data_IF_709592982601
#
_entry.id   IF_709592982601
#
_cell.length_a   1.000
_cell.length_b   1.000
_cell.length_c   1.000
_cell.angle_alpha   90.00
_cell.angle_beta   90.00
_cell.angle_gamma   90.00
#
_symmetry.space_group_name_H-M   'P 1'
#
loop_
_entity.id
_entity.type
_entity.pdbx_description
1 polymer ?
#
# COMPACT_ATOMS: atom_id res chain seq x y z
N UNK A 1 -14.14 -7.22 -8.70
CA UNK A 1 -13.42 -5.88 -8.57
C UNK A 1 -12.14 -6.84 -7.73
N UNK A 2 -10.80 -6.71 -8.51
CA UNK A 2 -9.10 -7.38 -7.82
C UNK A 2 -8.86 -6.14 -7.41
N UNK A 3 -8.02 -6.49 -6.07
CA UNK A 3 -6.90 -4.80 -5.76
C UNK A 3 -5.88 -6.18 -4.89
N UNK A 4 -4.75 -5.50 -5.67
CA UNK A 4 -3.14 -6.01 -5.55
C UNK A 4 -2.20 -4.96 -4.69
N UNK A 5 -1.75 -5.09 -3.76
CA UNK A 5 -0.44 -4.65 -3.20
C UNK A 5 0.83 -5.64 -3.14
N UNK A 6 1.71 -4.61 -3.85
CA UNK A 6 2.88 -5.21 -4.07
C UNK A 6 4.47 -4.14 -3.79
N UNK A 7 5.07 -4.12 -2.47
CA UNK A 7 6.25 -3.79 -2.40
C UNK A 7 7.26 -4.21 -3.66
N UNK A 8 7.66 -2.86 -5.02
CA UNK A 8 8.34 -3.39 -5.77
C UNK A 8 9.72 -3.24 -5.60
N UNK A 9 10.58 -2.30 -4.70
CA UNK A 9 11.44 -2.15 -4.08
C UNK A 9 12.39 -1.46 -5.95
N UNK A 10 11.99 -0.60 -5.99
CA UNK A 10 12.31 0.14 -7.01
C UNK A 10 11.40 0.04 -7.93
N UNK A 11 10.44 0.82 -9.10
CA UNK A 11 9.47 1.29 -9.71
C UNK A 11 10.21 0.90 -11.28
N UNK A 12 11.40 0.93 -11.48
CA UNK A 12 11.89 1.49 -12.63
C UNK A 12 12.79 0.28 -12.90
N UNK A 13 13.10 -0.55 -12.01
CA UNK A 13 13.95 -2.18 -12.45
C UNK A 13 12.92 -2.79 -12.51
N UNK A 14 11.73 -2.71 -12.32
CA UNK A 14 10.53 -3.73 -12.30
C UNK A 14 9.76 -3.23 -14.13
N UNK A 15 9.41 -2.23 -13.78
CA UNK A 15 9.54 -1.48 -15.47
C UNK A 15 10.10 -2.00 -16.45
N UNK A 16 11.40 -2.11 -16.32
CA UNK A 16 12.18 -2.31 -17.08
C UNK A 16 12.06 -3.99 -17.35
N UNK A 17 11.97 -5.00 -16.64
CA UNK A 17 12.08 -6.07 -16.57
C UNK A 17 10.83 -7.08 -17.69
N UNK A 18 10.03 -5.89 -17.35
CA UNK A 18 8.84 -6.06 -18.15
C UNK A 18 8.40 -5.54 -19.27
N UNK A 19 9.43 -4.62 -19.73
CA UNK A 19 9.23 -4.15 -20.81
C UNK A 19 8.44 -2.72 -20.82
N UNK A 20 7.58 -2.54 -20.45
CA UNK A 20 6.62 -1.57 -20.00
C UNK A 20 5.81 -1.32 -19.09
N UNK A 21 5.99 -0.17 -18.20
CA UNK A 21 4.91 0.01 -16.99
C UNK A 21 3.42 -0.96 -17.36
N UNK A 22 2.81 -1.34 -18.87
CA UNK A 22 1.66 -1.69 -18.74
C UNK A 22 1.69 -3.06 -18.70
N UNK A 23 2.81 -3.69 -19.37
CA UNK A 23 2.62 -5.16 -19.07
C UNK A 23 3.09 -5.89 -17.69
N UNK A 24 4.10 -4.88 -16.79
CA UNK A 24 3.57 -5.10 -15.44
C UNK A 24 2.28 -5.27 -14.84
N UNK A 25 1.56 -3.93 -15.32
CA UNK A 25 0.42 -3.42 -14.59
C UNK A 25 -0.45 -5.06 -15.37
N UNK A 26 -0.77 -5.38 -16.58
CA UNK A 26 -1.25 -6.15 -16.84
C UNK A 26 -0.90 -7.55 -16.60
N UNK A 27 0.31 -7.93 -16.20
CA UNK A 27 0.84 -9.37 -15.02
C UNK A 27 0.33 -9.29 -13.81
N UNK A 28 -0.56 -8.09 -13.13
CA UNK A 28 -1.01 -8.47 -12.03
C UNK A 28 -2.35 -8.96 -12.21
N UNK A 29 -3.30 -8.25 -13.04
CA UNK A 29 -4.25 -8.77 -13.40
C UNK A 29 -5.52 -8.47 -12.38
N UNK A 30 -5.00 -6.67 -12.07
CA UNK A 30 -6.08 -5.94 -10.93
C UNK A 30 -6.60 -4.74 -11.51
N UNK A 31 -8.05 -4.49 -10.52
CA UNK A 31 -8.56 -3.17 -11.12
C UNK A 31 -7.47 -1.98 -10.57
N UNK A 32 -7.66 -2.65 -9.34
CA UNK A 32 -6.39 -1.38 -8.47
C UNK A 32 -5.32 -2.22 -7.83
N UNK A 33 -4.26 -1.79 -8.18
CA UNK A 33 -2.81 -1.73 -7.85
C UNK A 33 -1.72 -0.94 -7.26
N UNK A 34 -2.09 -1.24 -5.66
CA UNK A 34 -1.12 -0.49 -4.90
C UNK A 34 0.32 -0.73 -4.81
N UNK A 35 1.40 0.01 -5.59
CA UNK A 35 3.02 -0.05 -5.31
C UNK A 35 3.63 0.82 -4.06
N UNK A 36 4.64 -0.12 -3.31
CA UNK A 36 5.44 0.36 -2.02
C UNK A 36 6.36 0.80 -2.51
N UNK A 37 7.33 1.29 -2.26
CA UNK A 37 8.77 1.60 -2.08
C UNK A 37 8.77 2.05 -3.75
N UNK A 38 8.72 2.48 -4.69
CA UNK A 38 8.32 3.00 -6.14
C UNK A 38 9.59 3.62 -6.38
N UNK A 39 10.96 4.33 -5.08
CA UNK A 39 12.19 5.17 -5.25
C UNK A 39 11.89 5.79 -6.55
N UNK A 40 10.70 6.66 -6.33
CA UNK A 40 10.64 7.43 -7.43
C UNK A 40 10.82 8.97 -6.50
N UNK A 41 11.42 10.44 -7.35
CA UNK A 41 11.34 11.60 -6.62
C UNK A 41 10.24 12.02 -7.25
N UNK A 42 9.36 13.19 -7.07
CA UNK A 42 8.75 13.95 -7.95
C UNK A 42 9.18 14.22 -9.59
N UNK A 43 10.41 14.85 -9.63
CA UNK A 43 11.21 15.16 -10.93
C UNK A 43 11.18 14.26 -11.79
N UNK A 44 11.36 13.15 -11.10
CA UNK A 44 11.93 11.79 -11.45
C UNK A 44 10.20 11.28 -12.24
N UNK A 45 8.96 11.74 -11.84
CA UNK A 45 7.91 11.04 -12.36
C UNK A 45 7.75 10.76 -14.15
N UNK A 46 8.56 10.88 -14.62
CA UNK A 46 7.85 10.68 -16.46
C UNK A 46 7.12 9.82 -16.66
N UNK A 47 6.56 10.22 -17.56
CA UNK A 47 5.58 9.27 -18.41
C UNK A 47 5.89 8.22 -18.46
N UNK A 48 6.64 7.55 -18.71
CA UNK A 48 6.88 5.68 -19.31
C UNK A 48 6.48 5.55 -17.69
N UNK A 49 6.85 6.00 -16.29
CA UNK A 49 6.94 5.40 -15.75
C UNK A 49 5.54 5.81 -14.22
N UNK A 50 4.31 6.91 -15.15
CA UNK A 50 3.13 7.24 -14.14
C UNK A 50 2.21 6.87 -15.03
N UNK A 51 2.09 6.63 -16.32
CA UNK A 51 1.07 6.68 -17.18
C UNK A 51 1.17 5.23 -18.09
N UNK A 52 0.12 4.62 -18.01
CA UNK A 52 -0.06 3.41 -18.51
C UNK A 52 -1.88 3.73 -19.16
N UNK A 53 -1.78 2.89 -20.65
CA UNK A 53 -2.98 3.12 -21.31
C UNK A 53 -4.37 1.89 -20.41
N UNK A 54 -5.34 2.85 -20.07
CA UNK A 54 -6.50 2.43 -19.39
C UNK A 54 -5.91 2.34 -17.87
N UNK A 55 -5.12 3.17 -17.80
CA UNK A 55 -5.08 3.38 -16.19
C UNK A 55 -5.05 4.64 -15.73
N UNK A 56 -5.55 5.18 -14.22
CA UNK A 56 -5.32 6.32 -13.79
C UNK A 56 -3.89 5.97 -12.52
N UNK A 57 -3.37 7.20 -12.85
CA UNK A 57 -2.32 6.77 -11.10
C UNK A 57 -2.18 7.98 -10.15
N UNK A 58 -1.84 7.70 -9.51
CA UNK A 58 -1.72 8.40 -8.20
C UNK A 58 -0.20 8.21 -7.61
N UNK A 59 0.08 9.32 -7.04
CA UNK A 59 1.67 9.14 -6.33
C UNK A 59 1.89 9.83 -5.14
N UNK A 60 2.72 9.82 -4.20
CA UNK A 60 2.90 9.90 -3.03
C UNK A 60 4.27 9.98 -3.31
N UNK A 61 5.40 10.96 -3.73
CA UNK A 61 6.88 10.65 -3.57
C UNK A 61 7.31 11.68 -2.19
N UNK A 62 8.67 10.76 -1.51
CA UNK A 62 9.25 11.23 -0.55
C UNK A 62 9.68 12.84 -1.16
N UNK A 63 9.36 13.69 0.03
CA UNK A 63 9.73 15.62 0.16
C UNK A 63 11.21 15.58 0.86
N UNK A 64 11.60 14.49 1.46
CA UNK A 64 12.76 14.81 2.64
C UNK A 64 14.11 14.89 1.13
N UNK A 65 14.98 15.67 1.80
CA UNK A 65 16.00 15.93 1.26
C UNK A 65 17.26 15.53 1.67
N UNK A 66 16.88 14.74 3.12
CA UNK A 66 17.83 14.27 4.09
C UNK A 66 19.10 13.68 3.26
N UNK A 67 20.27 13.67 3.29
CA UNK A 67 21.71 12.83 3.04
C UNK A 67 20.99 11.58 2.90
N UNK A 68 20.93 10.67 1.77
CA UNK A 68 20.36 9.46 1.46
C UNK A 68 19.04 8.78 1.98
N UNK A 69 18.35 10.05 1.87
CA UNK A 69 16.76 9.57 1.85
C UNK A 69 15.70 10.08 0.24
N UNK A 70 16.44 10.76 -0.26
CA UNK A 70 16.44 11.26 -1.44
C UNK A 70 16.00 10.10 -2.70
N UNK A 71 14.50 10.44 -2.88
CA UNK A 71 13.94 9.01 -3.75
C UNK A 71 14.44 7.64 -3.17
N UNK A 72 14.25 7.60 -1.37
CA UNK A 72 14.05 6.23 -0.73
C UNK A 72 13.05 5.71 -0.75
N UNK A 73 11.89 6.32 -0.35
CA UNK A 73 10.32 5.75 -0.55
C UNK A 73 9.62 5.82 -1.35
N UNK A 74 8.31 6.13 -1.01
CA UNK A 74 7.55 6.40 -2.57
C UNK A 74 6.41 5.63 -2.85
N UNK A 75 4.96 5.24 -2.88
CA UNK A 75 4.16 4.80 -2.86
C UNK A 75 3.25 5.35 -4.25
N UNK A 76 2.70 4.57 -4.65
CA UNK A 76 1.36 4.51 -5.82
C UNK A 76 0.20 3.72 -5.99
N UNK A 77 -0.69 4.17 -6.79
CA UNK A 77 -1.62 3.56 -6.61
C UNK A 77 -2.28 3.83 -8.57
N UNK A 78 -2.17 2.56 -8.62
CA UNK A 78 -3.07 2.48 -10.37
C UNK A 78 -4.90 1.92 -10.13
N UNK A 79 -5.39 2.82 -11.32
CA UNK A 79 -7.04 2.10 -11.33
C UNK A 79 -7.13 1.77 -12.75
N UNK A 80 -7.56 0.83 -12.80
CA UNK A 80 -8.22 0.41 -14.19
C UNK A 80 -9.05 1.15 -14.52
N UNK A 81 -9.37 1.89 -15.38
CA UNK A 81 -10.08 2.79 -16.00
C UNK A 81 -10.16 2.51 -17.36
N UNK A 82 -11.89 2.51 -17.91
CA UNK A 82 -12.45 2.61 -19.58
C UNK A 82 -12.71 4.26 -20.07
N UNK A 83 -12.67 4.80 -18.92
CA UNK A 83 -12.29 6.35 -19.66
C UNK A 83 -11.90 7.18 -18.41
N UNK A 84 -11.45 7.76 -18.45
CA UNK A 84 -10.86 8.80 -17.44
C UNK A 84 -11.29 10.08 -17.68
N UNK A 85 -12.46 10.25 -18.42
CA UNK A 85 -13.20 11.56 -18.70
C UNK A 85 -14.73 11.42 -17.72
N UNK A 86 -15.32 10.56 -17.69
CA UNK A 86 -16.14 9.73 -17.13
C UNK A 86 -16.26 8.40 -16.88
N UNK A 87 -15.94 7.71 -15.62
CA UNK A 87 -16.41 5.97 -15.23
C UNK A 87 -17.32 6.33 -14.18
N UNK A 88 -18.41 5.27 -14.52
CA UNK A 88 -19.11 4.78 -13.44
C UNK A 88 -18.30 3.25 -12.45
N UNK A 89 -17.15 2.75 -12.86
CA UNK A 89 -16.26 1.68 -12.24
C UNK A 89 -15.64 2.43 -11.17
N UNK A 90 -15.93 1.53 -10.16
CA UNK A 90 -15.79 2.17 -8.72
C UNK A 90 -14.16 1.86 -8.63
N UNK A 91 -13.21 1.41 -9.01
CA UNK A 91 -12.57 1.32 -9.57
C UNK A 91 -11.51 2.53 -9.95
N UNK A 92 -12.03 3.50 -10.17
CA UNK A 92 -11.67 5.30 -10.48
C UNK A 92 -12.19 5.78 -9.37
N UNK A 93 -10.91 6.53 -8.27
CA UNK A 93 -11.91 7.24 -6.84
C UNK A 93 -12.71 8.28 -7.35
N UNK A 94 -13.60 8.71 -6.43
CA UNK A 94 -13.68 9.81 -6.58
C UNK A 94 -13.11 10.93 -5.81
N UNK A 95 -11.93 10.79 -4.94
CA UNK A 95 -10.94 11.65 -5.08
C UNK A 95 -9.46 11.11 -4.83
N UNK A 96 -8.65 11.94 -4.09
CA UNK A 96 -7.54 10.97 -3.84
C UNK A 96 -6.53 12.27 -3.05
N UNK A 97 -5.93 11.61 -2.12
CA UNK A 97 -5.25 12.62 -1.13
C UNK A 97 -3.43 12.29 -1.23
N UNK A 98 -2.53 13.63 -0.92
CA UNK A 98 -1.17 12.11 -0.97
C UNK A 98 -1.14 12.48 0.90
N UNK A 99 -0.69 11.84 1.19
CA UNK A 99 -0.28 11.47 2.61
C UNK A 99 -1.40 11.36 3.45
N UNK A 100 -1.89 11.60 4.72
CA UNK A 100 -2.71 11.30 5.79
C UNK A 100 -3.19 12.04 6.57
N UNK A 101 -2.31 13.14 6.19
CA UNK A 101 -2.89 14.69 7.62
C UNK A 101 -3.50 15.37 6.90
N UNK A 102 -4.08 15.68 5.21
CA UNK A 102 -4.35 16.38 4.37
C UNK A 102 -3.39 17.98 4.57
N UNK A 103 -2.27 17.96 5.57
CA UNK A 103 -1.49 18.89 5.10
C UNK A 103 -0.72 19.02 3.64
N UNK A 104 -0.57 18.11 3.00
CA UNK A 104 0.59 17.94 2.25
C UNK A 104 -0.20 19.07 0.58
N UNK A 105 -1.15 18.92 0.64
CA UNK A 105 -2.33 19.49 -0.69
C UNK A 105 -1.43 20.96 -0.35
N UNK A 106 -2.32 21.76 0.73
CA UNK A 106 -2.13 23.09 1.21
C UNK A 106 -0.80 23.57 0.84
N UNK A 107 0.82 22.74 0.88
CA UNK A 107 1.39 23.62 0.43
C UNK A 107 2.04 23.82 -0.73
N UNK A 108 0.92 23.43 -1.68
CA UNK A 108 1.62 23.08 -3.02
C UNK A 108 0.93 24.61 -3.96
N UNK A 109 -0.05 24.96 -3.16
CA UNK A 109 -1.19 26.51 -4.10
C UNK A 109 -1.15 27.14 -3.01
N UNK A 110 -1.26 28.21 -4.08
CA UNK A 110 -0.73 29.60 -3.69
C UNK A 110 -1.48 30.08 -2.15
N UNK A 111 -0.33 30.83 -1.67
CA UNK A 111 -0.50 31.09 -0.02
C UNK A 111 -1.35 32.13 -0.01
N UNK A 112 -2.58 32.42 -0.71
CA UNK A 112 -4.18 33.20 0.11
C UNK A 112 -4.92 32.79 0.27
N UNK A 113 -5.11 31.05 0.33
CA UNK A 113 -5.96 30.20 0.75
C UNK A 113 -5.55 29.28 1.58
N UNK A 114 -4.73 29.28 2.80
CA UNK A 114 -4.75 28.76 3.73
C UNK A 114 -5.72 28.45 4.31
N UNK A 115 -6.58 27.61 4.26
CA UNK A 115 -7.25 26.51 5.48
C UNK A 115 -6.55 25.46 5.93
N UNK A 116 -5.51 25.82 7.23
CA UNK A 116 -4.74 25.43 8.12
C UNK A 116 -5.71 24.31 9.22
N UNK A 117 -6.79 23.78 8.04
CA UNK A 117 -7.98 22.79 9.03
C UNK A 117 -7.04 21.58 8.53
N UNK A 118 -6.13 21.09 9.82
CA UNK A 118 -5.77 19.67 9.36
C UNK A 118 -7.24 18.89 9.38
N UNK A 119 -7.03 18.00 9.02
CA UNK A 119 -8.11 16.77 8.96
C UNK A 119 -8.51 16.52 10.40
N UNK A 120 -10.17 16.25 10.53
CA UNK A 120 -10.64 16.04 11.49
C UNK A 120 -10.21 14.94 12.38
N UNK A 121 -10.04 15.24 14.04
CA UNK A 121 -9.61 13.88 14.91
C UNK A 121 -7.80 14.35 15.19
N UNK A 122 -7.25 14.72 14.27
CA UNK A 122 -6.20 15.15 14.63
C UNK A 122 -5.46 16.27 15.27
N UNK A 123 -6.27 17.48 15.82
CA UNK A 123 -6.26 18.52 16.25
C UNK A 123 -5.25 18.37 17.00
N UNK A 124 -5.00 16.91 18.13
CA UNK A 124 -4.19 17.35 19.31
C UNK A 124 -3.00 16.93 18.54
N UNK A 125 -2.49 17.15 17.00
CA UNK A 125 -1.08 16.47 17.08
C UNK A 125 -0.26 18.10 16.46
N UNK A 126 0.67 18.47 16.79
CA UNK A 126 1.57 20.01 16.19
C UNK A 126 1.48 19.38 14.79
N UNK A 127 1.37 20.31 14.40
CA UNK A 127 1.56 20.62 12.48
C UNK A 127 2.86 19.92 12.24
N UNK A 128 4.23 20.07 13.02
CA UNK A 128 5.58 19.73 12.66
C UNK A 128 5.59 17.95 12.22
N UNK A 129 4.83 17.49 14.13
CA UNK A 129 4.39 15.94 13.55
C UNK A 129 3.56 15.59 12.82
N UNK A 130 2.72 15.98 12.02
CA UNK A 130 2.00 15.68 10.77
C UNK A 130 2.42 15.61 9.93
N UNK A 131 3.33 16.76 9.23
CA UNK A 131 4.15 17.02 7.91
C UNK A 131 5.35 16.55 8.41
N UNK A 132 6.23 15.75 9.59
CA UNK A 132 6.86 14.99 9.71
C UNK A 132 6.67 13.43 8.89
N UNK A 133 5.31 12.80 9.38
CA UNK A 133 4.97 12.01 8.61
C UNK A 133 5.05 11.51 7.37
N UNK A 134 4.16 12.82 6.78
CA UNK A 134 3.61 12.22 5.94
C UNK A 134 4.74 13.27 4.47
N UNK A 135 6.06 13.90 4.91
CA UNK A 135 7.32 14.17 4.18
C UNK A 135 7.76 12.99 3.69
N UNK A 136 7.64 11.95 4.34
CA UNK A 136 8.42 10.66 3.79
C UNK A 136 7.74 9.88 2.42
N UNK A 137 6.60 10.24 1.83
CA UNK A 137 5.65 9.74 0.44
C UNK A 137 5.30 8.38 1.02
N UNK A 138 4.67 8.30 2.52
CA UNK A 138 4.46 7.23 2.84
C UNK A 138 2.93 6.55 2.53
N UNK A 139 2.49 7.23 2.02
CA UNK A 139 0.74 6.80 1.96
C UNK A 139 -0.25 7.76 0.93
N UNK A 140 -0.48 7.02 -0.40
CA UNK A 140 -1.70 7.67 -1.03
C UNK A 140 -3.36 7.17 -0.51
N UNK A 141 -4.08 8.14 -0.21
CA UNK A 141 -5.59 7.76 0.09
C UNK A 141 -6.29 7.77 -1.33
N UNK A 142 -7.08 6.55 -1.81
CA UNK A 142 -7.95 6.77 -3.07
C UNK A 142 -9.53 6.42 -2.04
N UNK A 143 -10.19 7.35 -2.27
CA UNK A 143 -11.78 7.10 -2.04
C UNK A 143 -12.41 6.40 -2.98
N UNK A 144 -12.88 5.62 -2.87
CA UNK A 144 -13.91 4.84 -4.35
C UNK A 144 -15.25 4.90 -4.01
N UNK A 145 -15.85 5.72 -3.44
CA UNK A 145 -16.97 6.03 -2.33
C UNK A 145 -17.41 4.72 -1.66
N UNK A 146 -17.59 3.52 -2.02
CA UNK A 146 -17.59 2.62 -1.22
C UNK A 146 -16.90 2.34 -0.15
N UNK A 147 -15.54 2.55 -0.56
CA UNK A 147 -14.27 2.31 0.50
C UNK A 147 -13.60 3.59 0.14
N UNK A 148 -12.47 3.79 1.38
CA UNK A 148 -11.39 4.78 1.30
C UNK A 148 -10.06 3.44 1.23
N UNK A 149 -9.39 3.45 0.80
CA UNK A 149 -8.37 2.55 0.34
C UNK A 149 -6.97 3.57 0.54
N UNK A 150 -6.19 3.27 1.50
CA UNK A 150 -4.87 3.60 2.03
C UNK A 150 -3.97 2.88 1.18
N UNK A 151 -3.13 3.08 0.77
CA UNK A 151 -1.91 2.03 0.52
C UNK A 151 -0.67 3.02 1.38
N UNK A 152 -0.02 1.48 1.53
CA UNK A 152 0.50 2.04 2.97
C UNK A 152 2.02 1.78 2.80
N UNK A 153 2.92 2.75 3.03
CA UNK A 153 4.14 1.92 3.48
C UNK A 153 4.77 2.62 4.34
N UNK A 154 4.81 1.03 5.70
CA UNK A 154 4.99 1.47 7.03
C UNK A 154 6.99 1.82 7.39
N UNK A 155 6.73 2.79 7.97
CA UNK A 155 8.57 2.77 8.40
C UNK A 155 9.04 1.33 8.87
N UNK A 156 9.86 1.02 8.68
CA UNK A 156 11.08 0.32 9.34
C UNK A 156 12.20 0.94 10.17
N UNK A 157 12.38 0.35 11.25
CA UNK A 157 13.06 0.49 12.22
C UNK A 157 13.61 -0.64 12.77
N UNK A 158 15.43 -0.29 13.06
CA UNK A 158 15.95 -0.96 13.52
C UNK A 158 16.26 -0.89 14.78
N UNK A 159 16.79 -1.92 15.79
CA UNK A 159 16.43 -2.22 17.31
C UNK A 159 16.94 -0.90 18.06
N UNK A 160 18.16 -0.57 17.38
CA UNK A 160 19.14 0.39 18.29
C UNK A 160 18.81 2.26 17.51
N UNK A 161 17.93 1.70 16.33
CA UNK A 161 17.29 3.62 16.36
C UNK A 161 16.49 3.99 16.95
N UNK A 162 16.35 4.50 17.68
CA UNK A 162 15.44 5.19 18.39
C UNK A 162 14.49 6.03 17.75
N UNK A 163 15.09 7.08 17.48
CA UNK A 163 14.61 7.98 16.85
C UNK A 163 13.64 7.20 15.60
N UNK A 164 14.04 6.82 14.59
CA UNK A 164 13.23 5.86 13.85
C UNK A 164 12.10 5.17 14.66
N UNK A 165 12.17 4.07 15.56
CA UNK A 165 11.48 3.52 16.43
C UNK A 165 10.66 4.52 16.88
N UNK A 166 10.57 6.00 17.36
CA UNK A 166 9.64 6.69 17.76
C UNK A 166 8.83 7.68 16.26
N UNK A 167 9.54 7.42 15.38
CA UNK A 167 8.81 7.92 14.30
C UNK A 167 7.67 6.90 14.36
N UNK A 168 8.39 6.36 14.05
CA UNK A 168 7.05 4.65 13.72
C UNK A 168 6.12 4.51 14.53
N UNK A 169 6.20 4.77 15.67
CA UNK A 169 5.30 5.02 17.11
C UNK A 169 3.97 6.46 16.38
N UNK A 170 4.94 7.29 16.31
CA UNK A 170 3.99 8.46 15.87
C UNK A 170 3.13 8.11 14.79
N UNK A 171 3.75 7.94 13.65
CA UNK A 171 3.40 7.70 11.94
C UNK A 171 1.74 6.34 12.11
N UNK A 172 2.30 5.27 12.97
CA UNK A 172 0.88 4.72 13.18
C UNK A 172 0.24 4.86 13.57
N UNK A 173 0.31 5.91 14.92
CA UNK A 173 -0.48 6.41 16.01
C UNK A 173 -1.57 7.38 15.11
N UNK A 174 -0.94 8.36 14.30
CA UNK A 174 -1.27 9.53 13.57
C UNK A 174 -2.50 8.56 12.34
N UNK A 175 -1.86 7.61 11.59
CA UNK A 175 -2.85 6.86 10.31
C UNK A 175 -3.84 6.51 11.14
N UNK A 176 -3.12 5.15 12.46
CA UNK A 176 -4.79 5.13 13.19
C UNK A 176 -5.94 5.95 13.66
N UNK A 177 -5.72 6.80 13.93
CA UNK A 177 -6.63 8.06 14.48
C UNK A 177 -7.38 8.24 13.28
N UNK A 178 -6.50 9.06 12.02
CA UNK A 178 -7.78 8.54 10.62
C UNK A 178 -8.70 7.87 10.45
N UNK A 179 -8.24 6.93 10.53
CA UNK A 179 -8.83 5.29 10.34
C UNK A 179 -10.18 5.25 11.27
N UNK A 180 -9.82 5.29 12.53
CA UNK A 180 -11.01 5.77 13.89
C UNK A 180 -11.78 6.64 13.36
N UNK A 181 -11.36 8.37 12.70
CA UNK A 181 -12.55 9.06 12.63
C UNK A 181 -13.34 8.79 11.36
N UNK A 182 -12.62 7.93 10.72
CA UNK A 182 -13.19 7.44 9.02
C UNK A 182 -14.52 5.90 9.88
N UNK A 183 -14.08 5.28 10.43
CA UNK A 183 -15.17 4.33 10.87
C UNK A 183 -16.05 4.85 11.53
N UNK A 184 -15.96 5.77 12.51
CA UNK A 184 -16.82 6.48 13.41
C UNK A 184 -17.68 7.57 12.46
N UNK A 185 -17.45 7.64 11.71
CA UNK A 185 -18.55 8.33 10.10
C UNK A 185 -18.85 6.91 8.88
N UNK A 186 -18.85 5.83 9.55
CA UNK A 186 -19.53 4.98 8.86
C UNK A 186 -18.90 4.47 7.73
N UNK A 187 -17.68 5.20 7.12
CA UNK A 187 -16.89 4.73 6.23
C UNK A 187 -16.53 3.51 6.21
N UNK A 188 -15.65 2.62 5.02
CA UNK A 188 -15.22 1.45 4.74
C UNK A 188 -13.91 1.71 4.75
N UNK A 189 -12.73 0.91 5.76
CA UNK A 189 -11.05 1.75 5.50
C UNK A 189 -10.86 0.88 4.88
N UNK A 190 -9.76 0.32 3.62
CA UNK A 190 -9.08 -0.37 3.50
C UNK A 190 -7.43 0.19 3.42
N UNK A 191 -6.99 -0.83 4.41
CA UNK A 191 -5.51 -0.35 4.01
C UNK A 191 -4.81 -1.79 3.26
N UNK A 192 -3.92 -1.55 2.44
CA UNK A 192 -3.20 -2.18 1.80
C UNK A 192 -1.69 -1.69 1.47
N UNK A 193 -0.53 -2.31 2.07
CA UNK A 193 0.35 -2.52 1.63
C UNK A 193 2.00 -3.43 2.90
N UNK A 194 2.83 -2.66 2.63
CA UNK A 194 4.31 -2.98 3.44
C UNK A 194 4.30 -2.32 4.81
N UNK A 195 3.79 -2.98 5.67
CA UNK A 195 3.58 -2.20 6.97
C UNK A 195 4.64 -3.03 8.16
N UNK A 196 5.38 -3.02 7.64
CA UNK A 196 6.60 -3.56 8.43
C UNK A 196 6.65 -4.20 9.77
N UNK A 197 5.55 -4.95 9.49
CA UNK A 197 5.18 -5.52 10.84
C UNK A 197 4.80 -7.58 9.86
N UNK A 198 5.36 -8.15 11.35
CA UNK A 198 4.95 -9.38 10.84
C UNK A 198 3.40 -9.77 12.27
N UNK A 199 2.51 -9.85 12.26
CA UNK A 199 1.66 -9.49 13.21
C UNK A 199 1.57 -11.19 14.45
N UNK A 200 2.55 -12.15 14.10
CA UNK A 200 2.76 -13.29 14.95
C UNK A 200 3.42 -14.12 14.31
N UNK A 201 4.02 -15.08 15.60
CA UNK A 201 4.76 -15.87 14.98
C UNK A 201 5.06 -17.32 13.76
N UNK A 202 3.31 -16.97 13.26
CA UNK A 202 2.89 -17.98 12.20
C UNK A 202 3.37 -17.24 11.39
N UNK A 203 4.02 -15.88 11.29
CA UNK A 203 4.11 -14.81 10.02
C UNK A 203 5.43 -14.79 9.47
N UNK A 204 6.45 -15.40 10.55
CA UNK A 204 7.89 -15.50 10.53
C UNK A 204 8.57 -16.69 10.70
N UNK A 205 9.77 -16.73 9.51
CA UNK A 205 10.48 -17.95 9.59
C UNK A 205 10.98 -18.19 11.00
N UNK A 206 12.41 -17.03 11.44
CA UNK A 206 12.64 -17.53 13.30
C UNK A 206 12.04 -16.59 14.12
N UNK A 207 10.89 -16.45 14.02
CA UNK A 207 10.24 -16.38 15.55
C UNK A 207 10.70 -16.78 16.98
N UNK A 208 12.06 -16.05 17.10
CA UNK A 208 12.21 -16.46 18.52
C UNK A 208 11.05 -16.16 20.16
N UNK A 209 11.46 -16.40 20.88
CA UNK A 209 10.54 -16.57 21.95
C UNK A 209 10.15 -15.11 22.41
N UNK A 210 11.10 -14.30 22.33
CA UNK A 210 10.53 -12.82 22.16
C UNK A 210 9.86 -12.12 21.68
N UNK A 211 9.36 -12.82 20.40
CA UNK A 211 9.12 -12.16 19.34
C UNK A 211 7.36 -11.34 19.19
N UNK A 212 6.77 -12.00 20.20
CA UNK A 212 5.34 -11.66 19.83
C UNK A 212 5.43 -10.52 21.06
N UNK A 213 6.33 -10.08 22.15
CA UNK A 213 6.56 -8.84 23.26
C UNK A 213 6.74 -7.72 22.15
N UNK A 214 7.19 -7.30 21.36
CA UNK A 214 7.18 -6.09 20.00
C UNK A 214 6.14 -5.44 20.08
N UNK A 215 5.93 -4.59 20.71
CA UNK A 215 5.14 -3.11 20.59
C UNK A 215 3.75 -2.90 19.65
N UNK A 216 5.11 -2.67 18.21
CA UNK A 216 4.22 -2.86 16.97
C UNK A 216 3.86 -4.21 16.35
N UNK A 217 4.06 -5.27 17.24
CA UNK A 217 3.03 -6.54 17.18
C UNK A 217 2.11 -6.53 17.60
N UNK A 218 1.85 -6.10 19.24
CA UNK A 218 1.04 -5.85 19.93
C UNK A 218 0.00 -5.01 19.37
N UNK A 219 0.81 -4.09 18.88
CA UNK A 219 -0.66 -2.68 18.43
C UNK A 219 -1.45 -3.16 17.14
N UNK A 220 -0.40 -4.12 16.38
CA UNK A 220 -0.86 -4.58 14.97
C UNK A 220 -1.93 -5.50 15.67
N UNK A 221 -2.01 -6.60 16.35
CA UNK A 221 -2.68 -7.15 16.75
C UNK A 221 -3.93 -7.00 17.44
N UNK A 222 -4.03 -5.60 18.31
CA UNK A 222 -4.53 -5.15 19.35
C UNK A 222 -6.13 -4.10 18.12
N UNK A 223 -5.29 -3.95 16.97
CA UNK A 223 -6.61 -3.64 16.20
C UNK A 223 -7.65 -4.67 15.05
N UNK A 224 -7.37 -5.83 15.18
CA UNK A 224 -7.96 -6.97 14.62
C UNK A 224 -8.86 -7.42 15.70
N UNK A 225 -10.03 -7.83 14.94
CA UNK A 225 -11.22 -8.15 15.46
C UNK A 225 -11.14 -9.59 16.66
N UNK A 226 -10.75 -10.26 16.42
CA UNK A 226 -10.26 -11.68 17.18
C UNK A 226 -9.41 -10.96 18.32
N UNK A 227 -9.08 -9.83 18.63
CA UNK A 227 -8.30 -9.27 19.53
C UNK A 227 -9.23 -7.57 20.67
N UNK A 228 -10.18 -7.34 19.91
CA UNK A 228 -11.20 -6.83 20.01
C UNK A 228 -11.46 -5.49 19.07
N UNK A 229 -10.46 -5.16 18.68
CA UNK A 229 -10.38 -3.92 17.30
C UNK A 229 -11.28 -4.08 16.38
N UNK A 230 -11.39 -3.61 15.12
CA UNK A 230 -11.82 -3.04 14.26
C UNK A 230 -11.98 -3.77 12.41
N UNK A 231 -10.13 -4.23 12.74
CA UNK A 231 -9.73 -4.78 11.14
C UNK A 231 -9.59 -6.23 11.20
N UNK A 232 -9.91 -6.85 9.95
CA UNK A 232 -10.23 -7.67 9.66
C UNK A 232 -8.31 -8.12 8.71
N UNK A 233 -7.42 -9.04 9.24
CA UNK A 233 -6.78 -9.59 8.21
C UNK A 233 -6.96 -10.49 7.44
N UNK A 234 -7.08 -10.20 5.97
CA UNK A 234 -8.07 -10.89 5.02
C UNK A 234 -7.49 -11.91 4.77
N UNK A 235 -6.10 -11.69 4.55
CA UNK A 235 -5.07 -13.50 4.55
C UNK A 235 -5.40 -14.46 5.30
N UNK A 236 -5.72 -13.76 7.03
CA UNK A 236 -5.37 -14.94 7.92
C UNK A 236 -7.34 -14.92 8.47
N UNK A 237 -8.35 -13.97 7.62
CA UNK A 237 -9.43 -14.69 7.42
C UNK A 237 -9.81 -15.75 6.60
N UNK A 238 -8.69 -15.79 5.94
CA UNK A 238 -9.70 -16.63 4.79
C UNK A 238 -8.46 -17.67 4.54
N UNK A 239 -6.72 -18.05 5.30
CA UNK A 239 -6.08 -18.96 5.55
C UNK A 239 -5.70 -18.86 7.11
N UNK A 240 -6.53 -19.02 8.11
CA UNK A 240 -6.31 -19.09 9.30
C UNK A 240 -4.83 -19.75 9.88
N UNK A 241 -4.51 -20.70 9.43
CA UNK A 241 -3.64 -21.81 9.94
C UNK A 241 -2.27 -21.90 9.06
N UNK A 242 -2.38 -21.40 7.54
CA UNK A 242 -1.43 -21.63 6.43
C UNK A 242 -0.28 -21.21 7.32
N UNK A 243 0.94 -21.72 7.00
CA UNK A 243 1.92 -21.74 7.79
C UNK A 243 2.92 -21.58 6.55
N UNK A 244 4.10 -20.65 6.41
CA UNK A 244 4.71 -20.36 5.51
C UNK A 244 5.00 -19.56 4.42
N UNK A 245 3.07 -18.78 4.59
CA UNK A 245 2.71 -17.92 3.77
C UNK A 245 3.60 -16.62 3.80
N UNK A 246 4.62 -16.62 3.63
CA UNK A 246 5.41 -15.14 3.60
C UNK A 246 5.44 -14.34 1.98
N UNK A 247 6.10 -13.01 3.00
CA UNK A 247 5.43 -11.73 1.30
C UNK A 247 7.05 -11.28 1.06
N UNK A 248 8.10 -11.34 1.85
CA UNK A 248 9.61 -10.32 1.85
C UNK A 248 10.49 -11.73 2.09
N UNK A 249 11.27 -11.76 1.48
CA UNK A 249 12.53 -12.95 1.44
C UNK A 249 13.88 -11.63 1.51
N UNK A 250 14.83 -11.96 2.53
CA UNK A 250 16.14 -10.99 2.94
C UNK A 250 17.02 -11.55 1.28
N UNK A 251 17.22 -9.91 0.88
CA UNK A 251 18.11 -10.55 -0.45
C UNK A 251 19.03 -11.77 -0.43
N UNK A 252 19.57 -11.73 0.88
CA UNK A 252 20.95 -12.74 0.80
C UNK A 252 20.72 -14.10 -0.03
N UNK A 253 21.44 -15.00 -0.54
CA UNK A 253 21.82 -16.03 -1.12
C UNK A 253 21.53 -17.02 -0.69
N UNK A 254 19.74 -17.32 -0.90
CA UNK A 254 18.86 -18.80 -0.59
C UNK A 254 18.22 -18.59 0.90
N UNK A 255 17.81 -17.27 1.18
CA UNK A 255 16.28 -17.13 2.13
C UNK A 255 15.25 -17.36 0.68
N UNK A 256 15.17 -17.06 0.05
CA UNK A 256 13.88 -17.46 -0.78
C UNK A 256 13.45 -19.02 -1.23
N UNK A 257 15.08 -19.53 -1.32
CA UNK A 257 15.02 -21.09 -1.46
C UNK A 257 14.45 -21.85 -0.78
N UNK A 258 14.75 -21.53 0.76
CA UNK A 258 14.31 -22.56 1.58
C UNK A 258 13.56 -21.62 2.27
N UNK A 259 12.79 -20.66 2.03
CA UNK A 259 11.51 -20.25 2.27
C UNK A 259 11.83 -19.19 3.62
N UNK A 260 13.03 -19.06 3.89
CA UNK A 260 12.92 -17.77 5.01
C UNK A 260 12.71 -16.67 4.83
N UNK A 261 11.32 -16.56 5.03
CA UNK A 261 10.78 -15.44 4.57
C UNK A 261 10.13 -14.82 5.99
N UNK A 262 9.18 -13.61 5.72
CA UNK A 262 8.36 -13.32 6.54
C UNK A 262 7.03 -12.47 5.70
N UNK A 263 5.43 -12.58 6.24
CA UNK A 263 4.37 -11.52 5.80
C UNK A 263 4.17 -10.60 6.57
N UNK A 264 4.60 -9.56 5.89
CA UNK A 264 4.55 -7.87 6.35
C UNK A 264 3.88 -7.39 5.18
N UNK A 265 3.74 -7.75 3.85
CA UNK A 265 2.41 -7.12 3.08
C UNK A 265 1.08 -7.54 3.83
N UNK A 266 0.34 -6.38 3.62
CA UNK A 266 -1.22 -6.93 4.27
C UNK A 266 -2.15 -6.17 3.19
N UNK A 267 -3.13 -7.11 3.33
CA UNK A 267 -4.70 -6.41 3.32
C UNK A 267 -5.41 -6.52 4.34
N UNK A 268 -5.95 -5.19 5.38
CA UNK A 268 -7.06 -5.05 6.64
C UNK A 268 -8.11 -4.52 5.91
N UNK A 269 -9.25 -4.59 6.85
CA UNK A 269 -10.90 -4.51 6.07
C UNK A 269 -11.12 -3.72 7.34
N UNK A 270 -11.87 -2.46 7.55
CA UNK A 270 -12.37 -2.39 8.42
C UNK A 270 -13.79 -1.65 8.26
N UNK A 271 -14.99 -1.57 8.97
CA UNK A 271 -16.44 -0.42 8.54
C UNK A 271 -17.39 -1.94 8.42
N UNK A 272 -18.68 -1.45 7.97
CA UNK A 272 -20.02 -2.07 7.98
C UNK A 272 -19.82 -2.89 6.73
N UNK A 273 -21.02 -4.35 6.73
CA UNK A 273 -21.14 -4.92 5.53
C UNK A 273 -21.48 -4.04 4.79
N UNK A 274 -21.99 -4.28 3.35
CA UNK A 274 -23.30 -3.68 2.56
C UNK A 274 -24.67 -4.36 2.62
N UNK A 275 -25.28 -5.67 3.13
CA UNK A 275 -26.08 -5.83 3.18
C UNK A 275 -26.72 -4.82 4.62
N UNK A 276 -27.86 -4.86 4.45
CA UNK A 276 -28.66 -3.98 5.30
C UNK A 276 -29.51 -4.67 6.24
N UNK A 277 -29.35 -5.96 6.18
CA UNK A 277 -30.25 -7.24 6.81
C UNK A 277 -30.31 -6.97 8.55
N UNK A 278 -31.43 -6.91 9.22
CA UNK A 278 -31.94 -7.63 10.26
C UNK A 278 -31.48 -8.76 11.39
N UNK A 279 -31.42 -9.70 10.27
CA UNK A 279 -31.01 -11.22 10.59
C UNK A 279 -29.61 -11.02 11.31
N UNK A 280 -29.58 -11.51 12.66
CA UNK A 280 -28.63 -11.85 13.32
C UNK A 280 -26.96 -12.49 12.83
N UNK A 281 -27.18 -12.82 12.32
CA UNK A 281 -25.93 -13.74 11.50
C UNK A 281 -24.69 -12.82 11.24
N UNK A 282 -23.60 -13.85 11.53
CA UNK A 282 -22.51 -13.05 10.98
C UNK A 282 -22.22 -12.31 9.93
N UNK A 283 -22.41 -11.36 9.33
CA UNK A 283 -22.54 -10.32 8.19
C UNK A 283 -21.20 -9.51 8.72
N UNK A 284 -19.66 -10.14 8.51
CA UNK A 284 -18.74 -8.97 8.02
C UNK A 284 -18.69 -8.73 6.91
N UNK A 285 -18.05 -7.83 6.54
CA UNK A 285 -17.93 -7.22 5.20
C UNK A 285 -16.90 -8.29 4.48
N UNK A 286 -15.65 -8.99 5.37
CA UNK A 286 -14.76 -10.22 4.42
C UNK A 286 -15.82 -11.48 4.10
N UNK A 287 -16.53 -11.81 5.09
CA UNK A 287 -17.46 -12.71 4.79
C UNK A 287 -18.07 -13.00 3.27
N UNK A 288 -19.06 -11.43 3.48
CA UNK A 288 -19.89 -11.80 2.53
C UNK A 288 -19.27 -11.34 0.93
N UNK A 289 -18.40 -10.32 1.18
CA UNK A 289 -18.03 -9.24 0.00
C UNK A 289 -16.47 -9.79 -0.47
N UNK A 290 -15.69 -10.38 0.06
CA UNK A 290 -14.46 -10.91 -0.02
C UNK A 290 -14.24 -12.27 -0.70
N UNK A 291 -13.87 -12.83 -1.75
CA UNK A 291 -14.31 -13.54 -2.67
C UNK A 291 -13.11 -14.36 -2.12
N UNK A 292 -11.70 -14.30 -2.24
CA UNK A 292 -10.55 -14.59 -2.49
C UNK A 292 -9.40 -13.50 -1.74
N UNK A 293 -8.11 -14.37 -1.31
CA UNK A 293 -7.41 -13.39 -0.95
C UNK A 293 -5.87 -14.34 -0.66
N UNK A 294 -4.76 -14.36 -1.42
CA UNK A 294 -3.45 -14.80 -1.37
C UNK A 294 -2.56 -14.27 -1.87
N UNK A 295 -1.61 -14.50 -1.83
CA UNK A 295 0.38 -14.28 -2.37
C UNK A 295 0.45 -14.87 -3.37
N UNK A 296 0.94 -13.44 -4.27
CA UNK A 296 1.04 -14.06 -5.61
C UNK A 296 2.57 -14.58 -6.16
N UNK A 297 2.83 -16.22 -5.65
CA UNK A 297 4.00 -16.99 -5.09
C UNK A 297 4.50 -16.57 -7.02
N UNK A 298 3.76 -16.45 -7.71
CA UNK A 298 4.42 -16.44 -9.49
C UNK A 298 5.59 -15.41 -9.60
N UNK A 299 5.44 -14.43 -8.58
CA UNK A 299 6.49 -13.14 -8.13
C UNK A 299 7.57 -13.41 -7.96
N UNK A 300 7.93 -14.59 -7.32
CA UNK A 300 9.35 -14.96 -6.21
C UNK A 300 10.38 -14.72 -7.74
N UNK A 301 11.17 -14.06 -6.80
CA UNK A 301 12.36 -14.36 -7.91
C UNK A 301 13.25 -15.60 -8.05
N UNK A 302 13.06 -16.25 -6.91
CA UNK A 302 13.84 -17.70 -6.89
C UNK A 302 12.51 -18.96 -7.44
N UNK A 303 13.69 -19.52 -8.80
CA UNK A 303 12.52 -20.33 -9.60
C UNK A 303 13.20 -21.89 -9.66
N UNK A 304 12.19 -22.99 -9.35
CA UNK A 304 13.21 -24.37 -9.70
C UNK A 304 14.01 -24.45 -11.44
N UNK A 305 15.40 -24.75 -10.78
CA UNK A 305 16.56 -24.49 -11.88
C UNK A 305 16.82 -23.79 -11.93
N UNK A 306 16.63 -22.36 -11.02
CA UNK A 306 18.27 -21.40 -10.63
C UNK A 306 19.21 -21.97 -10.19
N UNK A 307 20.23 -22.79 -10.77
CA UNK A 307 20.75 -23.57 -10.04
C UNK A 307 22.35 -22.64 -10.10
N UNK A 308 23.01 -22.66 -8.97
CA UNK A 308 23.67 -20.94 -8.69
C UNK A 308 25.41 -21.82 -9.37
N UNK A 309 25.79 -21.23 -10.06
CA UNK A 309 27.24 -21.47 -10.78
C UNK A 309 28.22 -21.37 -9.69
N UNK A 310 28.31 -22.60 -9.04
CA UNK A 310 29.72 -21.79 -8.46
C UNK A 310 31.00 -21.18 -8.66
N UNK A 311 30.95 -19.80 -8.43
CA UNK A 311 32.38 -19.43 -9.11
C UNK A 311 32.73 -18.25 -7.57
N UNK A 312 33.44 -18.90 -6.77
CA UNK A 312 34.03 -18.83 -5.28
C UNK A 312 33.24 -17.74 -4.25
N UNK A 313 31.22 -18.13 -4.83
CA UNK A 313 30.27 -17.54 -3.98
C UNK A 313 28.85 -18.44 -4.47
N UNK A 314 27.58 -18.63 -3.94
CA UNK A 314 26.41 -18.31 -3.82
C UNK A 314 25.99 -16.34 -4.38
N UNK A 315 26.03 -16.33 -6.06
CA UNK A 315 25.97 -14.76 -6.42
C UNK A 315 24.92 -15.44 -7.49
N UNK A 316 23.91 -15.79 -7.18
CA UNK A 316 22.89 -15.57 -8.30
C UNK A 316 22.22 -14.08 -8.52
N UNK A 317 22.17 -13.07 -9.05
CA UNK A 317 21.41 -11.85 -9.05
C UNK A 317 20.35 -12.04 -9.63
N UNK A 318 18.89 -12.73 -8.48
CA UNK A 318 17.76 -12.68 -8.54
C UNK A 318 16.83 -11.69 -9.28
N UNK A 319 16.07 -11.40 -9.84
CA UNK A 319 15.32 -10.82 -10.75
C UNK A 319 13.97 -10.88 -10.16
N UNK A 320 13.64 -9.51 -9.55
CA UNK A 320 12.28 -9.17 -9.23
C UNK A 320 12.51 -8.41 -8.15
N UNK A 321 11.57 -7.95 -7.26
CA UNK A 321 11.19 -7.49 -5.99
C UNK A 321 11.70 -8.33 -4.48
N UNK A 322 12.14 -8.35 -3.69
CA UNK A 322 12.38 -9.35 -2.26
C UNK A 322 11.20 -9.60 -1.66
N UNK A 323 9.61 -8.73 -2.16
CA UNK A 323 8.77 -9.41 -2.19
C UNK A 323 7.88 -9.76 -3.48
N UNK A 324 6.64 -10.26 -3.10
CA UNK A 324 5.92 -10.80 -3.86
C UNK A 324 4.64 -9.71 -3.45
N UNK A 325 3.82 -9.94 -4.64
CA UNK A 325 2.31 -9.46 -4.36
C UNK A 325 1.26 -9.94 -3.53
N UNK A 326 0.43 -9.48 -3.08
CA UNK A 326 -0.93 -9.94 -1.65
C UNK A 326 -2.21 -9.41 -2.76
N UNK A 327 -2.99 -10.17 -3.24
CA UNK A 327 -4.16 -9.52 -3.43
C UNK A 327 -5.31 -10.28 -2.94
N UNK A 328 -6.53 -9.69 -3.40
CA UNK A 328 -7.94 -9.64 -2.71
C UNK A 328 -8.59 -9.30 -3.95
N UNK A 329 -9.79 -10.70 -4.02
CA UNK A 329 -10.97 -10.16 -4.94
C UNK A 329 -12.28 -9.90 -4.38
N UNK A 330 -13.44 -9.17 -4.53
CA UNK A 330 -14.43 -8.63 -4.08
C UNK A 330 -15.60 -8.65 -5.09
N UNK A 331 -16.36 -9.41 -4.90
CA UNK A 331 -17.67 -9.34 -5.48
C UNK A 331 -18.97 -8.26 -4.89
N UNK A 332 -19.90 -8.27 -5.73
CA UNK A 332 -20.90 -7.81 -5.46
C UNK A 332 -20.91 -6.25 -5.18
N UNK A 333 -19.84 -5.24 -5.56
CA UNK A 333 -19.81 -4.03 -5.13
C UNK A 333 -20.46 -3.59 -6.61
N UNK A 334 -21.55 -2.48 -6.54
CA UNK A 334 -22.34 -1.54 -6.96
C UNK A 334 -21.32 -0.84 -7.68
N UNK A 335 -21.90 -0.19 -8.85
CA UNK A 335 -21.45 0.96 -9.62
C UNK A 335 -21.65 2.00 -8.77
N UNK A 336 -20.67 2.98 -9.49
CA UNK A 336 -20.82 4.24 -8.60
C UNK A 336 -21.54 5.67 -9.23
N UNK A 337 -21.87 6.78 -9.37
CA UNK A 337 -22.33 7.53 -9.99
C UNK A 337 -21.24 8.32 -11.01
N UNK A 338 -21.23 8.70 -12.53
CA UNK A 338 -20.47 8.70 -13.03
C UNK A 338 -19.50 10.24 -12.61
N UNK A 339 -18.31 10.14 -12.64
CA UNK A 339 -17.81 10.84 -12.16
C UNK A 339 -16.24 11.43 -13.17
N UNK A 340 -15.73 12.16 -12.49
CA UNK A 340 -14.12 12.39 -13.62
C UNK A 340 -12.97 12.18 -12.44
N UNK A 341 -11.93 12.27 -13.49
CA UNK A 341 -10.68 11.42 -12.95
C UNK A 341 -9.95 12.74 -11.57
N UNK A 342 -9.86 12.60 -10.26
CA UNK A 342 -9.56 13.60 -9.27
C UNK A 342 -8.46 14.43 -10.05
N UNK A 343 -8.16 15.47 -9.08
CA UNK A 343 -7.20 16.57 -9.76
C UNK A 343 -5.53 16.26 -9.16
N UNK A 344 -5.15 14.69 -8.43
CA UNK A 344 -4.32 14.69 -7.78
C UNK A 344 -3.50 13.18 -8.77
N UNK A 345 -4.55 13.18 -9.80
CA UNK A 345 -3.88 12.03 -11.05
C UNK A 345 -2.69 12.69 -11.70
N UNK A 346 -1.82 11.80 -11.62
CA UNK A 346 -0.52 12.51 -13.00
C UNK A 346 -0.64 12.56 -13.65
N UNK A 347 -1.84 12.39 -14.64
CA UNK A 347 -2.20 12.82 -15.94
C UNK A 347 -2.04 14.29 -16.28
N UNK A 348 -2.46 15.27 -14.80
CA UNK A 348 -2.32 16.67 -14.81
C UNK A 348 -1.24 17.18 -14.39
N UNK A 349 -0.03 16.52 -14.06
CA UNK A 349 1.36 16.74 -13.87
C UNK A 349 2.07 17.17 -14.83
N UNK A 350 2.53 18.58 -14.98
CA UNK A 350 3.01 19.34 -16.04
C UNK A 350 4.32 18.43 -17.24
N UNK A 351 4.59 17.73 -15.83
CA UNK A 351 6.05 16.82 -16.13
C UNK A 351 6.22 15.50 -17.29
N UNK A 352 4.27 15.19 -16.92
CA UNK A 352 4.02 13.66 -17.39
C UNK A 352 2.98 14.43 -18.68
N UNK A 353 2.48 15.64 -18.75
CA UNK A 353 1.73 15.91 -19.86
C UNK A 353 2.08 16.50 -20.64
N UNK A 354 3.75 16.96 -20.32
CA UNK A 354 4.60 17.99 -21.51
C UNK A 354 4.84 16.81 -22.98
N UNK A 355 4.93 15.60 -23.09
CA UNK A 355 4.86 14.33 -23.45
C UNK A 355 4.22 14.23 -24.65
N UNK A 356 2.43 15.24 -24.41
CA UNK A 356 1.29 14.59 -25.63
C UNK A 356 1.89 15.85 -26.36
N UNK A 357 2.81 16.77 -26.56
CA UNK A 357 2.87 17.46 -27.65
C UNK A 357 3.90 17.55 -28.26
N UNK A 358 4.88 16.36 -28.16
CA UNK A 358 5.83 16.00 -29.11
C UNK A 358 6.27 14.45 -29.70
N UNK A 359 4.68 14.02 -29.34
CA UNK A 359 4.55 12.54 -29.85
C UNK A 359 3.38 13.37 -31.05
#
# INVERSE_FOLDING_TARGET
MKIVTYNVNGLRPRVSQFGSLLKLLDSLDADIICFQETKLSRQELRADLARAEGYESFFSCTRTSDKGRTGYSGVATFCRVKSAFSSKEVALPLSAEEGFTGLLENFSGDASRRDDSVVEGLEGFSVDELLKVDREGRCIITDHGHFVLFNVYGPRAECDDTERIQFKFNFFKILQTRWDCLLCRGRRVFVVGDLNIAPGAIDRCDAGPEFEKNEFRKWFRSLLVRNGGQFFDVFREKHPERREAYTCWPTNSGAEEFNYGTRIDHILIAGPCFHRDENQGDHSFVLCHVKECDILLQFKRWKPGNIPRWKGGRNVKLEGSDHVPVYMSLVEIPNIQPHNTPPLSTRYCPQVYGCQQTL
#
